data_IF_100823949424
#
_entry.id   IF_100823949424
#
_cell.length_a   1.000
_cell.length_b   1.000
_cell.length_c   1.000
_cell.angle_alpha   90.00
_cell.angle_beta   90.00
_cell.angle_gamma   90.00
#
_symmetry.space_group_name_H-M   'P 1'
#
loop_
_entity.id
_entity.type
_entity.pdbx_description
1 polymer ?
#
# COMPACT_ATOMS: atom_id res chain seq x y z
N UNK A 1 -32.86 18.50 16.27
CA UNK A 1 -32.25 18.25 15.24
C UNK A 1 -31.19 16.69 15.26
N UNK A 2 -31.43 15.70 14.14
CA UNK A 2 -30.46 14.48 15.20
C UNK A 2 -29.41 14.77 14.02
N UNK A 3 -28.40 14.97 14.85
CA UNK A 3 -26.70 15.21 13.94
C UNK A 3 -26.75 13.66 13.64
N UNK A 4 -27.10 13.42 12.48
CA UNK A 4 -26.52 12.26 11.89
C UNK A 4 -24.99 12.13 11.38
N UNK A 5 -24.29 11.44 11.35
CA UNK A 5 -22.78 11.67 10.72
C UNK A 5 -22.49 11.42 9.17
N UNK A 6 -22.64 11.72 8.42
CA UNK A 6 -22.80 11.77 7.17
C UNK A 6 -21.52 12.04 6.39
N UNK A 7 -20.78 10.22 6.50
CA UNK A 7 -19.60 10.08 6.46
C UNK A 7 -19.68 9.25 5.55
N UNK A 8 -19.24 8.73 4.00
CA UNK A 8 -19.09 7.58 3.25
C UNK A 8 -18.19 6.71 4.12
N UNK A 9 -17.74 5.83 5.02
CA UNK A 9 -16.94 5.26 5.62
C UNK A 9 -16.29 4.09 4.46
N UNK A 10 -17.04 3.72 3.31
CA UNK A 10 -16.86 2.82 2.24
C UNK A 10 -16.02 3.66 1.22
N UNK A 11 -15.65 4.69 1.50
CA UNK A 11 -14.29 5.03 0.48
C UNK A 11 -13.35 5.38 1.62
N UNK A 12 -13.19 5.37 2.52
CA UNK A 12 -11.77 4.85 3.14
C UNK A 12 -11.92 3.90 2.65
N UNK A 13 -12.51 2.46 2.62
CA UNK A 13 -12.52 1.08 2.99
C UNK A 13 -12.10 0.96 1.36
N UNK A 14 -12.52 1.56 0.71
CA UNK A 14 -12.05 1.51 -1.57
C UNK A 14 -10.50 1.90 -1.64
N UNK A 15 -10.32 3.32 -0.72
CA UNK A 15 -8.97 3.86 -1.16
C UNK A 15 -8.23 2.90 -0.45
N UNK A 16 -8.42 2.35 0.97
CA UNK A 16 -7.30 1.26 1.38
C UNK A 16 -6.73 0.34 0.79
N UNK A 17 -7.71 -0.26 -0.19
CA UNK A 17 -7.92 -1.59 -0.80
C UNK A 17 -7.02 -1.12 -2.09
N UNK A 18 -7.34 0.01 -2.80
CA UNK A 18 -7.01 0.55 -3.80
C UNK A 18 -4.77 1.05 -3.70
N UNK A 19 -5.06 1.14 -2.36
CA UNK A 19 -3.30 1.42 -2.41
C UNK A 19 -2.74 -0.06 -1.89
N UNK A 20 -3.34 -0.99 -1.26
CA UNK A 20 -2.83 -2.30 -0.86
C UNK A 20 -2.84 -3.02 -2.69
N UNK A 21 -3.58 -2.87 -3.25
CA UNK A 21 -3.29 -3.53 -4.71
C UNK A 21 -2.01 -3.01 -5.73
N UNK A 22 -2.30 -1.88 -5.38
CA UNK A 22 -0.94 -0.66 -6.01
C UNK A 22 0.73 -1.49 -5.41
N UNK A 23 0.49 -1.99 -4.02
CA UNK A 23 1.41 -1.93 -3.17
C UNK A 23 2.43 -3.42 -3.85
N UNK A 24 1.20 -4.54 -3.66
CA UNK A 24 0.99 -5.77 -4.31
C UNK A 24 1.72 -5.79 -6.02
N UNK A 25 0.76 -5.10 -6.58
CA UNK A 25 1.27 -4.94 -8.02
C UNK A 25 2.82 -4.52 -8.07
N UNK A 26 3.08 -3.54 -7.45
CA UNK A 26 4.83 -3.00 -7.37
C UNK A 26 5.45 -3.59 -7.21
N UNK A 27 5.12 -4.66 -6.15
CA UNK A 27 6.17 -5.97 -5.37
C UNK A 27 6.21 -6.90 -6.15
N UNK A 28 5.18 -7.22 -7.42
CA UNK A 28 5.21 -8.33 -8.48
C UNK A 28 5.52 -7.79 -9.30
N UNK A 29 6.24 -6.44 -9.88
CA UNK A 29 6.96 -5.98 -10.86
C UNK A 29 8.29 -5.31 -10.35
N UNK A 30 8.69 -5.72 -9.37
CA UNK A 30 9.98 -5.83 -8.37
C UNK A 30 10.38 -7.10 -8.76
N UNK A 31 9.64 -7.64 -8.41
CA UNK A 31 9.93 -9.16 -7.94
C UNK A 31 10.57 -9.60 -9.67
N UNK A 32 9.58 -9.24 -10.76
CA UNK A 32 9.82 -9.73 -12.16
C UNK A 32 11.07 -9.06 -12.74
N UNK A 33 11.41 -7.93 -12.27
CA UNK A 33 12.54 -7.54 -13.26
C UNK A 33 13.70 -7.85 -12.37
N UNK A 34 14.02 -8.34 -10.85
CA UNK A 34 15.05 -9.17 -9.97
C UNK A 34 15.19 -10.45 -11.03
N UNK A 35 14.32 -11.26 -12.05
CA UNK A 35 14.42 -11.82 -12.13
C UNK A 35 15.06 -11.92 -13.33
N UNK A 36 14.26 -10.92 -14.12
CA UNK A 36 14.72 -10.21 -15.63
C UNK A 36 16.70 -9.75 -15.66
N UNK A 37 16.92 -8.69 -13.88
CA UNK A 37 17.96 -8.41 -14.30
C UNK A 37 18.98 -9.82 -13.81
N UNK A 38 18.61 -10.86 -13.19
CA UNK A 38 19.42 -11.83 -13.15
C UNK A 38 19.93 -13.18 -14.37
N UNK A 39 18.51 -12.72 -15.25
CA UNK A 39 18.78 -13.51 -16.65
C UNK A 39 19.85 -12.65 -17.35
N UNK A 40 19.79 -11.66 -17.01
CA UNK A 40 20.67 -10.60 -18.18
C UNK A 40 22.08 -10.88 -17.54
N UNK A 41 22.34 -11.13 -16.40
CA UNK A 41 23.91 -11.81 -16.11
C UNK A 41 24.22 -13.07 -16.43
N UNK A 42 23.57 -14.13 -17.40
CA UNK A 42 23.91 -14.87 -17.55
C UNK A 42 24.73 -14.67 -19.21
N UNK A 43 24.51 -13.93 -20.09
CA UNK A 43 24.98 -13.67 -20.96
C UNK A 43 25.90 -12.50 -21.38
N UNK A 44 25.62 -11.10 -20.37
CA UNK A 44 25.98 -10.30 -20.41
C UNK A 44 26.93 -9.90 -19.36
N UNK A 45 28.24 -9.70 -19.40
CA UNK A 45 29.10 -10.20 -18.56
C UNK A 45 30.14 -9.06 -18.53
N UNK A 46 30.83 -8.50 -17.20
CA UNK A 46 31.92 -7.26 -17.32
C UNK A 46 31.36 -6.29 -16.34
N UNK A 47 31.88 -4.85 -16.31
CA UNK A 47 32.33 -3.91 -15.26
C UNK A 47 30.89 -3.44 -15.27
N UNK A 48 30.10 -3.67 -16.62
CA UNK A 48 28.71 -2.83 -16.90
C UNK A 48 27.76 -3.14 -16.64
N UNK A 49 27.62 -4.80 -16.57
CA UNK A 49 26.72 -5.62 -15.58
C UNK A 49 26.43 -5.43 -14.19
N UNK A 50 28.59 -5.38 -13.39
CA UNK A 50 28.03 -5.71 -12.37
C UNK A 50 28.04 -4.07 -11.78
N UNK A 51 27.97 -2.94 -12.26
CA UNK A 51 27.61 -1.20 -11.88
C UNK A 51 26.02 -2.01 -12.03
N UNK A 52 25.27 -2.24 -13.00
CA UNK A 52 23.77 -2.57 -13.21
C UNK A 52 23.33 -3.14 -12.06
N UNK A 53 23.84 -4.27 -11.79
CA UNK A 53 23.76 -5.01 -10.53
C UNK A 53 23.81 -4.30 -9.29
N UNK A 54 24.99 -3.54 -8.98
CA UNK A 54 25.19 -2.80 -7.88
C UNK A 54 23.79 -2.01 -8.02
N UNK A 55 23.78 -1.01 -8.80
CA UNK A 55 22.44 -0.43 -8.70
C UNK A 55 21.39 -0.51 -8.58
N UNK A 56 21.09 -1.85 -9.15
CA UNK A 56 19.46 -2.74 -8.94
C UNK A 56 19.81 -2.89 -7.55
N UNK A 57 20.73 -3.48 -6.62
CA UNK A 57 20.68 -4.04 -5.81
C UNK A 57 20.33 -2.59 -4.59
N UNK A 58 20.88 -1.85 -4.85
CA UNK A 58 20.28 -0.78 -3.71
C UNK A 58 19.12 -0.18 -3.89
N UNK A 59 18.50 -0.37 -5.41
CA UNK A 59 17.17 -0.06 -5.37
C UNK A 59 16.40 -1.10 -4.50
N UNK A 60 16.23 -2.31 -4.58
CA UNK A 60 15.60 -3.17 -3.79
C UNK A 60 15.79 -3.53 -2.10
N UNK A 61 17.45 -2.69 -1.91
CA UNK A 61 17.70 -2.90 -0.84
C UNK A 61 16.43 -2.34 0.77
N UNK A 62 16.71 -3.14 1.83
CA UNK A 62 15.96 -2.60 2.90
C UNK A 62 16.44 -1.20 2.96
N UNK A 63 15.62 -0.32 3.11
CA UNK A 63 15.45 1.41 3.70
C UNK A 63 15.60 2.37 2.39
N UNK A 64 15.56 1.37 0.72
CA UNK A 64 15.83 2.22 -0.73
C UNK A 64 14.43 3.27 -0.08
N UNK A 65 14.26 3.76 -1.30
CA UNK A 65 12.79 4.65 -1.68
C UNK A 65 11.80 3.99 -1.98
N UNK A 66 12.15 2.93 -2.60
CA UNK A 66 11.07 2.27 -3.07
C UNK A 66 10.35 1.46 -1.89
N UNK A 67 11.48 0.55 -1.04
CA UNK A 67 10.49 0.26 0.31
C UNK A 67 10.14 0.75 1.10
N UNK A 68 10.63 1.97 1.24
CA UNK A 68 10.46 3.28 2.06
C UNK A 68 8.57 3.87 1.86
N UNK A 69 8.58 3.83 0.54
CA UNK A 69 7.14 4.28 -0.13
C UNK A 69 6.03 3.23 0.15
N UNK A 70 6.64 2.05 0.06
CA UNK A 70 5.43 0.87 0.01
C UNK A 70 5.20 0.67 1.70
N UNK A 71 5.97 0.79 2.48
CA UNK A 71 6.01 0.90 3.90
C UNK A 71 4.57 1.94 4.27
N UNK A 72 4.97 3.54 3.43
CA UNK A 72 4.36 4.10 3.97
C UNK A 72 2.89 4.24 3.43
N UNK A 73 2.95 3.62 2.10
CA UNK A 73 1.55 3.72 1.60
C UNK A 73 0.29 2.44 2.24
N UNK A 74 1.63 1.68 2.88
CA UNK A 74 0.70 0.44 3.55
C UNK A 74 -0.01 1.19 5.29
N UNK A 75 1.53 1.75 6.07
CA UNK A 75 0.78 2.62 7.05
C UNK A 75 -0.63 3.55 6.56
N UNK A 76 -0.47 4.07 5.65
CA UNK A 76 -1.23 5.07 5.16
C UNK A 76 -2.86 4.13 4.68
N UNK A 77 -3.06 2.95 3.98
CA UNK A 77 -4.04 2.10 4.51
C UNK A 77 -4.26 1.73 5.29
N UNK A 78 -3.97 1.50 6.24
CA UNK A 78 -4.42 0.99 7.62
C UNK A 78 -4.92 2.28 8.55
N UNK A 79 -4.55 3.56 8.33
CA UNK A 79 -5.20 4.56 8.86
C UNK A 79 -6.45 4.86 8.24
N UNK A 80 -6.68 4.40 6.98
CA UNK A 80 -7.93 4.97 5.99
C UNK A 80 -8.76 3.51 6.89
N UNK A 81 -8.26 2.55 6.99
CA UNK A 81 -9.37 1.24 7.62
C UNK A 81 -9.56 1.84 9.12
N UNK A 82 -8.21 2.62 10.05
CA UNK A 82 -8.82 2.96 11.28
C UNK A 82 -9.91 3.78 11.28
N UNK A 83 -9.64 4.59 10.51
CA UNK A 83 -10.72 5.91 10.43
C UNK A 83 -12.08 5.62 9.75
N UNK A 84 -12.31 4.39 9.25
CA UNK A 84 -13.44 3.98 8.65
C UNK A 84 -14.10 2.89 9.43
N UNK A 85 -13.62 2.21 10.60
CA UNK A 85 -14.33 1.74 11.43
C UNK A 85 -14.84 2.46 12.38
N UNK A 86 -13.98 3.56 13.07
CA UNK A 86 -14.94 4.53 13.76
C UNK A 86 -15.33 5.57 13.18
N UNK A 87 -15.82 5.28 11.66
CA UNK A 87 -16.96 6.43 11.39
C UNK A 87 -18.05 5.44 11.42
N UNK A 88 -17.96 3.99 10.81
CA UNK A 88 -18.91 3.09 10.90
C UNK A 88 -19.99 2.47 12.56
N UNK A 89 -18.53 2.39 13.38
CA UNK A 89 -19.12 2.77 14.42
C UNK A 89 -19.93 3.89 15.05
N UNK A 90 -19.43 4.82 15.04
CA UNK A 90 -20.33 6.02 15.01
C UNK A 90 -21.70 6.60 14.61
N UNK A 91 -21.45 6.08 13.46
CA UNK A 91 -22.87 5.60 12.83
C UNK A 91 -24.27 4.86 13.83
N UNK A 92 -23.34 3.87 13.27
CA UNK A 92 -24.20 2.35 14.27
C UNK A 92 -24.92 3.29 15.85
N UNK A 93 -24.02 3.58 16.37
CA UNK A 93 -24.32 3.93 17.63
C UNK A 93 -25.58 5.40 17.70
N UNK A 94 -25.09 6.07 16.37
CA UNK A 94 -26.31 6.99 15.50
C UNK A 94 -27.58 6.43 15.65
N UNK A 95 -27.96 5.14 15.16
CA UNK A 95 -28.84 4.38 14.79
C UNK A 95 -29.59 4.09 15.87
N UNK A 96 -28.71 3.43 16.79
CA UNK A 96 -29.27 2.39 17.94
C UNK A 96 -29.90 3.39 19.32
N UNK A 97 -29.43 4.57 19.08
CA UNK A 97 -30.10 5.87 20.43
C UNK A 97 -30.96 5.59 19.54
N UNK A 98 -31.18 6.49 18.06
CA UNK A 98 -32.68 6.76 17.79
C UNK A 98 -33.44 5.47 18.02
N UNK A 99 -33.25 4.45 17.62
CA UNK A 99 -34.44 3.03 17.42
C UNK A 99 -34.74 2.81 19.10
N UNK A 100 -34.05 3.31 20.05
CA UNK A 100 -33.53 2.99 21.09
C UNK A 100 -35.02 4.16 22.30
N UNK A 101 -35.41 5.36 21.32
CA UNK A 101 -36.35 6.31 21.80
C UNK A 101 -37.75 5.88 20.90
#
# INVERSE_FOLDING_TARGET
MSSFIDVDYREFEKAASAVEDYVDRQKQKMSQANQEVASLGAGWQGQDFERLQSKWNELDNTGSTAVNLQKSLKDYADVLRYVADQYKKAQKKAIDRVNSL
#
